data_IF_117830137544
#
_entry.id   IF_117830137544
#
_cell.length_a   1.000
_cell.length_b   1.000
_cell.length_c   1.000
_cell.angle_alpha   90.00
_cell.angle_beta   90.00
_cell.angle_gamma   90.00
#
_symmetry.space_group_name_H-M   'P 1'
#
loop_
_entity.id
_entity.type
_entity.pdbx_description
1 polymer ?
#
# COMPACT_ATOMS: atom_id res chain seq x y z
N UNK A 1 18.58 -3.26 11.96
CA UNK A 1 18.18 -3.87 13.56
C UNK A 1 17.65 -2.46 13.64
N UNK A 2 16.42 -2.65 14.17
CA UNK A 2 15.08 -1.56 14.86
C UNK A 2 14.99 -0.40 15.25
N UNK A 3 14.05 0.41 15.03
CA UNK A 3 12.21 0.06 15.41
C UNK A 3 11.01 0.67 14.57
N UNK A 4 9.84 0.24 14.86
CA UNK A 4 8.82 0.36 14.56
C UNK A 4 8.08 1.89 15.59
N UNK A 5 7.49 2.18 14.85
CA UNK A 5 5.94 3.12 15.23
C UNK A 5 6.12 3.35 16.82
N UNK A 6 6.01 3.99 17.27
CA UNK A 6 5.47 5.12 18.77
C UNK A 6 4.15 5.48 18.85
N UNK A 7 3.45 4.20 19.73
CA UNK A 7 2.32 4.40 20.40
C UNK A 7 2.73 4.37 21.67
N UNK A 8 3.43 5.00 22.39
CA UNK A 8 4.27 4.76 24.07
C UNK A 8 5.15 5.90 23.86
N UNK A 9 4.05 6.90 24.51
CA UNK A 9 4.85 7.92 24.49
C UNK A 9 5.08 8.23 25.89
N UNK A 10 4.61 7.41 27.25
CA UNK A 10 4.68 7.85 28.64
C UNK A 10 5.19 6.35 29.14
N UNK A 11 5.65 5.46 28.92
CA UNK A 11 6.41 4.26 29.66
C UNK A 11 8.20 3.93 29.14
N UNK A 12 8.71 4.96 29.07
CA UNK A 12 10.06 4.22 28.76
C UNK A 12 10.93 4.93 29.06
N UNK A 13 11.02 5.26 30.74
CA UNK A 13 12.17 5.64 31.41
C UNK A 13 12.60 4.34 32.30
N UNK A 14 13.61 3.57 31.77
CA UNK A 14 14.37 2.46 32.76
C UNK A 14 14.59 1.19 32.21
N UNK A 15 16.13 1.02 32.16
CA UNK A 15 16.52 -0.35 31.41
C UNK A 15 16.85 -0.94 30.46
N UNK A 16 18.48 -1.44 30.39
CA UNK A 16 18.65 -2.11 29.42
C UNK A 16 18.86 -3.69 29.71
N UNK A 17 18.68 -4.08 29.32
CA UNK A 17 19.06 -5.67 29.73
C UNK A 17 18.22 -6.86 29.11
N UNK A 18 18.78 -7.79 28.67
CA UNK A 18 18.24 -9.17 27.86
C UNK A 18 17.26 -9.88 27.47
N UNK A 19 17.66 -9.93 26.18
CA UNK A 19 16.98 -11.40 25.76
C UNK A 19 15.66 -12.29 26.04
N UNK A 20 14.39 -12.36 24.54
CA UNK A 20 13.98 -12.93 24.27
C UNK A 20 12.36 -13.45 25.45
N UNK A 21 11.59 -12.69 24.73
CA UNK A 21 10.25 -13.33 24.14
C UNK A 21 9.39 -14.22 24.66
N UNK A 22 8.31 -13.90 25.23
CA UNK A 22 7.08 -13.12 24.42
C UNK A 22 6.42 -12.22 26.17
N UNK A 23 6.36 -10.89 25.31
CA UNK A 23 5.41 -10.07 26.77
C UNK A 23 4.32 -9.74 26.12
N UNK A 24 2.69 -10.19 26.90
CA UNK A 24 1.91 -9.51 26.36
C UNK A 24 1.68 -8.25 25.87
N UNK A 25 2.45 -7.45 26.05
CA UNK A 25 2.21 -6.10 24.89
C UNK A 25 2.86 -6.70 23.32
N UNK A 26 3.16 -7.45 23.42
CA UNK A 26 3.19 -8.03 21.87
C UNK A 26 2.24 -8.49 21.31
N UNK A 27 1.51 -9.52 22.30
CA UNK A 27 0.17 -10.10 21.35
C UNK A 27 -0.86 -8.77 21.09
N UNK A 28 -1.13 -7.68 21.55
CA UNK A 28 -2.21 -6.64 22.06
C UNK A 28 -1.38 -5.88 20.46
N UNK A 29 -0.27 -5.39 20.49
CA UNK A 29 0.29 -4.65 18.63
C UNK A 29 0.61 -5.33 18.18
N UNK A 30 0.28 -7.34 17.65
CA UNK A 30 0.20 -7.99 16.72
C UNK A 30 -1.44 -7.73 16.39
N UNK A 31 -2.48 -8.12 17.54
CA UNK A 31 -3.42 -7.84 16.89
C UNK A 31 -4.34 -6.13 16.45
N UNK A 32 -3.74 -5.31 16.99
CA UNK A 32 -3.97 -4.36 16.61
C UNK A 32 -3.36 -4.09 14.81
N UNK A 33 -2.39 -4.19 14.71
CA UNK A 33 -1.45 -4.19 13.32
C UNK A 33 -1.97 -5.13 12.39
N UNK A 34 -2.68 -6.23 12.60
CA UNK A 34 -3.24 -7.80 11.71
C UNK A 34 -4.83 -6.86 11.00
N UNK A 35 -5.50 -6.30 12.33
CA UNK A 35 -6.79 -5.51 12.02
C UNK A 35 -7.23 -4.27 11.52
N UNK A 36 -5.76 -3.48 11.05
CA UNK A 36 -5.94 -2.36 10.70
C UNK A 36 -6.72 -1.39 10.95
N UNK A 37 -6.57 -1.49 12.44
CA UNK A 37 -7.33 0.04 13.06
C UNK A 37 -7.20 1.12 12.90
N UNK A 38 -7.44 2.02 12.34
CA UNK A 38 -7.31 3.29 12.00
C UNK A 38 -8.03 4.61 12.90
N UNK A 39 -8.85 3.94 13.66
CA UNK A 39 -9.33 4.92 15.12
C UNK A 39 -9.28 4.61 15.97
N UNK A 40 -9.12 5.57 17.02
CA UNK A 40 -9.07 5.35 18.59
C UNK A 40 -10.15 5.08 19.41
N UNK A 41 -11.38 4.99 18.37
CA UNK A 41 -12.73 4.08 18.90
C UNK A 41 -12.73 2.49 18.48
N UNK A 42 -11.82 2.13 17.43
CA UNK A 42 -11.47 0.81 17.61
C UNK A 42 -10.29 0.03 17.81
N UNK A 43 -9.96 1.02 18.43
CA UNK A 43 -8.39 0.25 19.70
C UNK A 43 -9.27 0.62 20.94
N UNK A 44 -9.96 1.48 21.26
CA UNK A 44 -10.79 1.22 22.49
C UNK A 44 -11.46 -0.11 22.29
N UNK A 45 -12.31 0.00 21.62
CA UNK A 45 -12.95 -1.23 21.54
C UNK A 45 -12.54 -2.69 21.41
N UNK A 46 -11.54 -2.46 20.91
CA UNK A 46 -10.42 -4.39 20.78
C UNK A 46 -9.64 -4.33 22.28
N UNK A 47 -9.11 -3.25 22.98
CA UNK A 47 -9.08 -3.12 24.50
C UNK A 47 -9.83 -3.44 24.79
N UNK A 48 -11.13 -3.01 25.00
CA UNK A 48 -12.43 -3.93 25.41
C UNK A 48 -12.56 -5.02 25.88
N UNK A 49 -12.47 -5.42 24.81
CA UNK A 49 -13.45 -6.80 24.11
C UNK A 49 -11.90 -7.82 24.21
N UNK A 50 -10.60 -7.62 24.14
CA UNK A 50 -9.77 -8.42 24.78
C UNK A 50 -9.80 -8.76 26.62
N UNK A 51 -10.16 -7.36 27.30
CA UNK A 51 -10.44 -7.61 28.28
C UNK A 51 -11.75 -8.24 29.40
N UNK A 52 -12.47 -8.32 28.36
CA UNK A 52 -13.52 -8.95 28.05
C UNK A 52 -13.42 -10.73 28.17
N UNK A 53 -12.45 -10.39 27.15
CA UNK A 53 -11.79 -12.18 27.56
C UNK A 53 -10.93 -12.44 27.85
N UNK A 54 -9.90 -11.59 28.70
CA UNK A 54 -9.49 -11.77 30.14
C UNK A 54 -9.93 -12.14 31.05
N UNK A 55 -10.97 -11.85 31.71
CA UNK A 55 -12.12 -11.56 33.00
C UNK A 55 -12.74 -13.22 32.63
N UNK A 56 -13.03 -13.30 31.17
CA UNK A 56 -14.08 -14.51 30.99
C UNK A 56 -13.06 -15.86 31.51
N UNK A 57 -11.68 -15.80 31.48
CA UNK A 57 -10.63 -16.52 31.69
C UNK A 57 -10.07 -16.80 33.04
N UNK A 58 -10.00 -15.39 33.56
CA UNK A 58 -9.48 -15.48 35.12
C UNK A 58 -10.48 -15.90 35.64
N UNK A 59 -12.30 -15.57 35.83
CA UNK A 59 -12.89 -16.31 36.24
C UNK A 59 -12.96 -17.91 36.76
N UNK A 60 -12.35 -18.69 35.59
CA UNK A 60 -12.35 -20.17 35.46
C UNK A 60 -11.32 -20.96 35.94
N UNK A 61 -10.31 -20.13 36.16
CA UNK A 61 -9.05 -21.25 36.92
C UNK A 61 -9.05 -20.36 38.69
N UNK A 62 -8.05 -21.67 39.62
CA UNK A 62 -7.18 -21.02 40.51
C UNK A 62 -6.33 -20.14 40.97
N UNK A 63 -6.72 -19.53 41.94
CA UNK A 63 -5.15 -18.67 41.66
C UNK A 63 -3.77 -18.86 42.13
N UNK A 64 -3.70 -19.70 41.69
CA UNK A 64 -1.90 -20.50 41.87
C UNK A 64 -1.35 -20.33 40.88
N UNK A 65 -1.31 -20.14 39.79
CA UNK A 65 -0.27 -19.66 38.84
C UNK A 65 -0.11 -18.36 38.49
N UNK A 66 -0.02 -17.44 38.93
CA UNK A 66 0.20 -15.60 39.27
C UNK A 66 2.06 -15.87 39.51
N UNK A 67 2.68 -16.61 38.75
CA UNK A 67 4.16 -16.26 39.52
C UNK A 67 4.64 -15.44 38.46
N UNK A 68 5.42 -14.30 38.92
CA UNK A 68 6.72 -13.77 38.75
C UNK A 68 7.06 -13.50 37.04
N UNK A 69 6.19 -12.81 36.45
CA UNK A 69 7.14 -12.10 35.04
C UNK A 69 6.29 -10.70 34.66
N UNK A 70 5.64 -10.39 35.62
CA UNK A 70 5.10 -9.21 34.97
C UNK A 70 4.88 -7.61 36.01
N UNK A 71 6.26 -7.40 36.38
CA UNK A 71 6.22 -6.48 36.82
C UNK A 71 7.17 -4.90 35.90
N UNK A 72 6.00 -4.20 35.55
CA UNK A 72 6.04 -3.07 35.30
C UNK A 72 4.95 -2.05 35.09
N UNK A 73 5.48 -0.41 35.16
CA UNK A 73 4.14 0.46 35.77
C UNK A 73 2.90 0.66 35.87
N UNK A 74 2.35 -0.15 34.75
CA UNK A 74 0.79 -0.02 34.09
C UNK A 74 0.20 -1.46 35.02
N UNK A 75 0.80 -2.34 35.33
CA UNK A 75 0.30 -3.48 35.44
C UNK A 75 0.41 -3.72 37.07
N UNK A 76 1.37 -3.34 37.76
CA UNK A 76 1.44 -3.17 39.52
C UNK A 76 0.06 -2.50 39.97
N UNK A 77 -0.90 -1.73 39.32
CA UNK A 77 -2.07 -0.94 39.68
C UNK A 77 -2.88 -2.52 39.54
N UNK A 78 -2.57 -3.00 38.56
CA UNK A 78 -3.77 -3.61 38.00
C UNK A 78 -3.73 -5.64 38.64
N UNK A 79 -2.71 -5.77 38.60
CA UNK A 79 -1.98 -6.79 39.41
C UNK A 79 -2.34 -6.89 41.25
N UNK A 80 -1.91 -5.57 41.44
CA UNK A 80 -2.57 -5.29 43.03
C UNK A 80 -3.82 -5.39 43.07
N UNK A 81 -5.13 -5.08 42.42
CA UNK A 81 -5.89 -4.81 42.61
C UNK A 81 -6.61 -5.99 42.27
N UNK A 82 -6.19 -6.80 41.34
CA UNK A 82 -6.66 -8.53 41.24
C UNK A 82 -6.07 -9.27 41.88
N UNK A 83 -4.64 -9.06 42.70
CA UNK A 83 -4.66 -9.58 44.21
C UNK A 83 -5.15 -9.60 45.06
N UNK A 84 -5.75 -8.11 45.30
CA UNK A 84 -6.13 -7.82 46.63
C UNK A 84 -7.70 -8.21 46.63
N UNK A 85 -8.48 -8.69 45.33
CA UNK A 85 -9.65 -9.08 45.54
C UNK A 85 -9.69 -10.39 44.56
N UNK A 86 -8.90 -11.41 44.68
CA UNK A 86 -9.24 -12.80 44.53
C UNK A 86 -10.59 -13.36 45.10
N UNK A 87 -11.37 -13.60 44.17
CA UNK A 87 -12.65 -13.89 44.65
C UNK A 87 -13.89 -12.88 45.32
N UNK A 88 -13.47 -11.56 44.99
CA UNK A 88 -15.01 -10.84 45.32
C UNK A 88 -14.90 -9.96 43.87
N UNK A 89 -15.67 -10.42 42.90
CA UNK A 89 -15.86 -10.08 41.90
C UNK A 89 -16.60 -8.26 41.68
N UNK A 90 -17.08 -7.74 42.61
CA UNK A 90 -17.90 -6.73 42.67
C UNK A 90 -17.31 -5.58 43.35
N UNK A 91 -15.77 -5.69 44.57
CA UNK A 91 -15.35 -4.95 44.76
C UNK A 91 -14.01 -4.61 43.84
N UNK A 92 -13.42 -5.73 43.24
CA UNK A 92 -13.01 -5.65 41.50
C UNK A 92 -13.26 -5.00 40.71
N UNK A 93 -14.63 -4.93 40.61
CA UNK A 93 -15.54 -4.01 39.61
C UNK A 93 -15.35 -2.56 39.92
N UNK A 94 -15.44 -2.63 41.25
CA UNK A 94 -15.68 -1.04 41.98
C UNK A 94 -15.03 -0.08 41.55
N UNK A 95 -13.63 -0.97 42.11
CA UNK A 95 -11.85 -0.55 42.05
C UNK A 95 -11.52 0.06 41.01
N UNK A 96 -11.85 -0.89 39.63
CA UNK A 96 -11.54 -0.66 38.80
C UNK A 96 -12.41 0.53 37.80
N UNK A 97 -13.56 0.78 37.83
CA UNK A 97 -14.58 2.08 37.32
C UNK A 97 -13.96 2.86 38.14
N UNK A 98 -13.38 3.25 39.15
CA UNK A 98 -12.90 4.04 39.72
C UNK A 98 -11.67 4.60 39.61
N UNK A 99 -10.69 3.46 38.85
CA UNK A 99 -9.57 3.92 38.29
C UNK A 99 -9.78 4.30 37.05
N UNK A 100 -10.30 4.02 36.13
CA UNK A 100 -11.50 4.30 35.03
C UNK A 100 -11.72 5.46 34.89
N UNK A 101 -12.88 5.62 35.44
CA UNK A 101 -13.10 7.04 35.92
C UNK A 101 -12.18 8.01 36.18
N UNK A 102 -10.76 7.85 37.27
CA UNK A 102 -9.84 8.96 37.51
C UNK A 102 -8.99 8.82 36.31
N UNK A 103 -8.86 7.90 34.71
CA UNK A 103 -8.46 8.07 33.94
C UNK A 103 -9.26 9.02 32.97
N UNK A 104 -10.50 9.00 32.70
CA UNK A 104 -11.43 9.55 32.07
C UNK A 104 -11.59 11.15 32.65
N UNK A 105 -11.39 11.45 34.08
CA UNK A 105 -11.81 12.41 34.66
C UNK A 105 -10.41 13.53 34.35
N UNK A 106 -9.65 12.63 34.68
CA UNK A 106 -8.04 13.49 34.65
C UNK A 106 -7.72 13.88 33.19
N UNK A 107 -8.44 15.13 32.49
CA UNK A 107 -8.45 16.32 31.76
C UNK A 107 -6.68 16.46 31.38
N UNK A 108 -6.18 15.96 32.67
CA UNK A 108 -4.63 16.10 32.22
C UNK A 108 -3.70 15.09 31.19
N UNK A 109 -4.81 13.72 31.06
CA UNK A 109 -4.55 12.57 30.18
C UNK A 109 -4.54 12.98 28.55
N UNK A 110 -5.07 14.66 28.52
CA UNK A 110 -4.50 15.35 26.57
C UNK A 110 -3.25 15.11 27.17
N UNK A 111 -2.85 14.31 26.02
CA UNK A 111 -1.35 14.29 25.43
C UNK A 111 -1.32 15.75 25.03
N UNK A 112 -0.44 16.79 25.11
CA UNK A 112 -0.57 18.08 24.35
C UNK A 112 -0.05 17.32 23.68
N UNK A 113 -0.56 18.00 22.08
CA UNK A 113 -0.16 17.68 20.32
C UNK A 113 2.16 18.52 20.77
N UNK A 114 1.68 19.15 21.80
CA UNK A 114 3.53 19.51 22.48
C UNK A 114 4.16 18.90 22.99
N UNK A 115 3.84 17.77 23.27
CA UNK A 115 4.82 16.91 23.81
C UNK A 115 5.13 15.46 23.05
N UNK A 116 4.45 15.46 21.59
CA UNK A 116 4.93 14.54 21.28
C UNK A 116 5.77 14.83 19.94
N UNK A 117 6.81 14.31 20.29
CA UNK A 117 8.20 15.23 19.96
C UNK A 117 8.27 14.89 18.36
N UNK A 118 9.11 16.27 18.02
CA UNK A 118 8.57 16.97 16.25
C UNK A 118 7.57 17.58 15.78
N UNK A 119 6.77 17.73 16.89
CA UNK A 119 5.48 18.27 16.25
C UNK A 119 5.24 19.99 16.12
N UNK A 120 5.92 20.11 17.27
CA UNK A 120 6.52 21.77 17.44
C UNK A 120 7.02 22.22 16.24
N UNK A 121 8.24 21.04 15.58
CA UNK A 121 9.05 21.90 14.58
C UNK A 121 7.96 21.82 13.14
N UNK A 122 6.95 21.34 12.93
CA UNK A 122 6.09 21.34 11.98
C UNK A 122 5.40 22.31 11.88
N UNK A 123 4.91 22.73 13.08
CA UNK A 123 4.16 24.08 13.79
C UNK A 123 4.92 25.29 12.94
N UNK A 124 5.82 25.43 13.48
CA UNK A 124 6.96 26.53 13.35
C UNK A 124 7.51 26.64 12.25
N UNK A 125 7.36 25.46 11.21
CA UNK A 125 7.82 25.38 10.15
C UNK A 125 6.11 26.13 8.96
N UNK A 126 4.88 26.49 9.47
CA UNK A 126 4.12 26.90 8.87
C UNK A 126 2.77 26.21 8.61
N UNK A 127 3.27 24.64 9.60
CA UNK A 127 1.98 23.67 9.16
C UNK A 127 1.01 23.75 10.09
N UNK A 128 -0.03 23.93 9.57
CA UNK A 128 -0.99 23.55 10.64
C UNK A 128 -1.37 22.42 11.31
N UNK A 129 -2.45 22.13 12.53
CA UNK A 129 -2.08 20.77 12.88
C UNK A 129 -2.83 19.63 12.58
N UNK A 130 -3.33 19.65 11.67
CA UNK A 130 -4.05 18.29 11.01
C UNK A 130 -2.75 17.72 9.74
N UNK A 131 -2.61 18.85 9.30
CA UNK A 131 -1.39 18.23 8.44
C UNK A 131 0.06 17.78 8.88
N UNK A 132 0.25 18.52 10.55
CA UNK A 132 1.62 17.65 10.90
C UNK A 132 0.93 16.31 11.61
N UNK A 133 -0.39 16.07 11.82
CA UNK A 133 -0.29 14.53 11.94
C UNK A 133 -0.59 13.57 11.15
N UNK A 134 -0.78 14.41 10.11
CA UNK A 134 -0.50 13.35 8.65
C UNK A 134 0.49 12.83 8.32
N UNK A 135 1.85 14.13 7.94
CA UNK A 135 3.11 14.07 7.90
C UNK A 135 4.23 12.65 9.03
N UNK A 136 3.50 13.36 10.21
CA UNK A 136 3.72 12.47 11.48
C UNK A 136 3.62 10.77 11.21
N UNK A 137 2.54 10.73 11.08
CA UNK A 137 1.45 9.25 10.68
C UNK A 137 2.27 8.71 9.59
N UNK A 138 2.68 9.51 8.54
CA UNK A 138 3.05 8.82 7.51
C UNK A 138 4.76 8.80 7.62
N UNK A 139 5.06 9.23 8.83
CA UNK A 139 7.05 9.08 9.14
C UNK A 139 7.64 9.98 7.84
N UNK A 140 7.05 10.86 7.61
CA UNK A 140 7.69 11.99 6.73
C UNK A 140 8.26 12.92 7.38
N UNK A 141 9.84 12.81 7.49
CA UNK A 141 10.46 14.04 7.87
C UNK A 141 9.97 15.29 7.56
N UNK A 142 10.58 16.29 8.54
CA UNK A 142 10.33 17.95 8.20
C UNK A 142 10.89 18.08 7.04
N UNK A 143 12.12 18.23 6.73
CA UNK A 143 12.54 18.54 5.64
C UNK A 143 11.73 18.43 4.18
N UNK A 144 11.40 16.78 4.14
CA UNK A 144 10.73 16.37 3.09
C UNK A 144 9.75 17.08 2.93
N UNK A 145 8.71 17.16 3.96
CA UNK A 145 7.61 18.01 4.37
C UNK A 145 7.69 19.19 3.64
N UNK A 146 8.35 20.36 4.02
CA UNK A 146 8.59 21.71 3.79
C UNK A 146 9.23 21.70 1.81
N UNK A 147 10.38 20.78 1.88
CA UNK A 147 10.70 20.29 0.38
C UNK A 147 9.38 20.57 -0.40
N UNK A 148 8.49 19.03 -0.18
CA UNK A 148 6.66 19.18 -1.43
C UNK A 148 6.16 20.53 -1.16
N UNK A 149 6.49 20.89 -0.21
CA UNK A 149 5.32 22.35 -0.14
C UNK A 149 6.07 23.17 -1.44
N UNK A 150 7.18 23.64 -0.89
CA UNK A 150 8.03 24.93 -1.70
C UNK A 150 7.98 23.97 -2.80
N UNK A 151 8.24 23.18 -3.21
CA UNK A 151 8.51 22.65 -4.70
C UNK A 151 6.88 22.61 -5.72
N UNK A 152 5.88 23.11 -4.46
CA UNK A 152 4.65 22.99 -5.39
C UNK A 152 4.13 22.07 -5.99
N UNK A 153 4.60 20.80 -5.34
CA UNK A 153 4.26 19.19 -6.07
C UNK A 153 2.98 18.63 -5.76
N UNK A 154 2.37 19.48 -4.48
CA UNK A 154 1.50 18.48 -3.26
C UNK A 154 0.89 19.74 -2.32
N UNK A 155 -0.47 19.55 -2.43
CA UNK A 155 -1.30 20.03 -1.41
C UNK A 155 -1.14 18.84 -0.32
N UNK A 156 -1.51 19.35 0.83
CA UNK A 156 -2.02 18.57 2.08
C UNK A 156 -2.49 17.48 1.94
N UNK A 157 -3.68 17.60 1.07
CA UNK A 157 -5.13 17.12 0.76
C UNK A 157 -4.53 15.91 -0.05
N UNK A 158 -3.05 16.01 -0.40
CA UNK A 158 -3.15 14.99 -1.69
C UNK A 158 -1.96 14.07 -1.46
N UNK A 159 -1.02 14.62 -0.71
CA UNK A 159 -0.38 13.82 0.74
C UNK A 159 -1.10 12.84 1.32
N UNK A 160 -2.21 13.02 2.43
CA UNK A 160 -3.44 12.68 3.05
C UNK A 160 -3.61 11.23 1.82
N UNK A 161 -3.65 11.38 0.53
CA UNK A 161 -4.59 10.67 -0.48
C UNK A 161 -3.41 9.85 -0.81
N UNK A 162 -2.23 10.07 -1.44
CA UNK A 162 -0.78 9.39 -1.15
C UNK A 162 -1.05 8.17 -0.26
N UNK A 163 -0.63 8.43 1.05
CA UNK A 163 -0.64 8.06 2.43
C UNK A 163 -1.78 6.95 2.57
N UNK A 164 -3.10 7.57 2.48
CA UNK A 164 -4.39 6.31 2.09
C UNK A 164 -3.92 5.44 1.08
N UNK A 165 -3.26 5.72 -0.13
CA UNK A 165 -2.90 4.35 -1.04
C UNK A 165 -1.11 3.78 -0.93
N UNK A 166 -1.08 4.18 0.45
CA UNK A 166 -0.13 3.31 1.17
C UNK A 166 1.38 3.93 0.63
N UNK A 167 1.85 5.20 -0.02
CA UNK A 167 2.93 5.91 -0.57
C UNK A 167 2.92 6.61 0.16
N UNK A 168 4.38 6.17 1.22
CA UNK A 168 4.46 7.25 2.51
C UNK A 168 5.55 7.80 2.20
N UNK A 169 6.58 7.52 0.84
CA UNK A 169 8.29 8.04 0.82
C UNK A 169 7.96 8.91 -0.46
N UNK A 170 8.05 10.20 0.32
CA UNK A 170 8.39 11.45 -0.51
C UNK A 170 9.15 11.38 -2.17
N UNK A 171 9.99 10.31 -2.45
CA UNK A 171 11.12 10.47 -3.57
C UNK A 171 10.03 9.34 -4.32
N UNK A 172 9.22 8.55 -3.83
CA UNK A 172 8.09 7.93 -4.48
C UNK A 172 6.53 8.86 -4.63
N UNK A 173 6.60 9.73 -4.26
CA UNK A 173 5.24 10.47 -4.39
C UNK A 173 5.57 11.29 -5.46
N UNK A 174 7.11 12.11 -5.55
CA UNK A 174 8.24 12.91 -6.33
C UNK A 174 7.26 12.15 -8.18
N UNK A 175 8.13 10.80 -8.06
CA UNK A 175 7.86 9.98 -9.15
C UNK A 175 6.56 9.86 -9.69
N UNK A 176 5.62 9.57 -9.11
CA UNK A 176 4.28 9.29 -9.27
C UNK A 176 3.52 11.12 -10.06
N UNK A 177 4.13 12.04 -9.55
CA UNK A 177 4.20 13.14 -9.34
C UNK A 177 4.44 13.66 -11.06
N UNK A 178 5.86 13.27 -11.13
CA UNK A 178 7.08 13.93 -12.11
C UNK A 178 6.64 13.43 -13.56
N UNK A 179 5.68 13.28 -13.83
CA UNK A 179 5.49 12.35 -15.31
C UNK A 179 4.54 13.98 -15.98
N UNK A 180 4.80 14.29 -16.80
CA UNK A 180 4.96 15.37 -17.47
C UNK A 180 3.61 14.94 -18.57
N UNK A 181 2.26 15.84 -18.38
CA UNK A 181 1.99 15.71 -19.70
C UNK A 181 0.20 15.97 -18.75
N UNK A 182 -0.13 17.07 -18.55
CA UNK A 182 -1.73 17.89 -18.07
C UNK A 182 -1.71 17.16 -16.66
N UNK A 183 -2.41 18.09 -16.02
CA UNK A 183 -2.69 17.82 -14.63
C UNK A 183 -2.86 16.73 -14.17
N UNK A 184 -1.62 16.09 -13.66
CA UNK A 184 -1.57 14.95 -12.40
C UNK A 184 -2.62 14.76 -11.49
N UNK A 185 -3.00 14.03 -11.55
CA UNK A 185 -4.45 13.54 -10.21
C UNK A 185 -4.42 12.52 -9.63
N UNK A 186 -4.20 12.81 -8.36
CA UNK A 186 -3.80 12.18 -7.39
C UNK A 186 -5.16 10.60 -7.63
N UNK A 187 -6.07 10.79 -8.51
CA UNK A 187 -7.35 9.81 -8.88
C UNK A 187 -6.91 8.86 -10.42
N UNK A 188 -5.10 9.24 -10.64
CA UNK A 188 -4.72 8.68 -11.11
C UNK A 188 -3.70 7.49 -10.82
N UNK A 189 -3.01 7.78 -9.88
CA UNK A 189 -2.46 7.19 -9.33
C UNK A 189 -3.18 5.39 -8.53
N UNK A 190 -4.23 6.27 -8.34
CA UNK A 190 -5.54 5.10 -7.70
C UNK A 190 -5.90 4.18 -9.19
N UNK A 191 -6.06 4.95 -10.01
CA UNK A 191 -6.39 3.87 -11.22
C UNK A 191 -5.56 2.84 -11.57
N UNK A 192 -3.75 3.52 -11.55
CA UNK A 192 -2.10 2.68 -11.65
C UNK A 192 -2.70 1.65 -10.70
N UNK A 193 -2.72 2.22 -9.15
CA UNK A 193 -2.93 0.91 -8.39
C UNK A 193 -3.79 -0.26 -8.24
N UNK A 194 -4.90 0.14 -9.18
CA UNK A 194 -6.09 -0.92 -9.34
C UNK A 194 -5.87 -1.94 -10.57
N UNK A 195 -4.74 -1.15 -11.31
CA UNK A 195 -4.05 -1.75 -12.13
C UNK A 195 -3.15 -2.69 -12.28
N UNK A 196 -3.03 -2.96 -10.76
CA UNK A 196 -2.26 -3.50 -10.04
C UNK A 196 -0.29 -3.05 -10.04
N UNK A 197 -0.21 -1.74 -10.25
CA UNK A 197 1.02 -1.11 -10.73
C UNK A 197 1.30 -0.67 -9.14
N UNK A 198 1.93 -0.83 -8.21
CA UNK A 198 2.35 -1.40 -6.78
C UNK A 198 3.16 0.01 -6.28
N UNK A 199 4.53 0.18 -7.12
CA UNK A 199 5.17 1.25 -7.07
C UNK A 199 5.49 2.36 -8.11
N UNK A 200 5.88 3.70 -7.82
CA UNK A 200 6.17 4.11 -8.74
C UNK A 200 7.26 3.98 -10.15
N UNK A 201 8.04 3.28 -9.65
CA UNK A 201 9.17 2.76 -10.47
C UNK A 201 8.31 2.09 -11.88
N UNK A 202 7.29 1.53 -11.48
CA UNK A 202 6.61 0.06 -11.98
C UNK A 202 5.92 1.05 -13.06
N UNK A 203 5.38 1.93 -12.35
CA UNK A 203 4.14 2.86 -13.05
C UNK A 203 5.05 3.98 -13.82
N UNK A 204 6.46 4.25 -13.65
CA UNK A 204 7.28 4.85 -14.90
C UNK A 204 7.96 4.28 -15.68
N UNK A 205 7.93 2.85 -15.26
CA UNK A 205 7.82 2.03 -16.52
C UNK A 205 6.80 1.78 -17.77
N UNK A 206 5.96 1.29 -17.29
CA UNK A 206 4.74 1.32 -17.96
C UNK A 206 4.08 2.79 -19.09
N UNK A 207 4.26 3.39 -18.13
CA UNK A 207 4.05 5.48 -18.74
C UNK A 207 5.38 5.03 -19.84
N UNK A 208 6.19 4.86 -19.16
CA UNK A 208 8.02 5.14 -20.71
C UNK A 208 7.27 4.06 -21.73
N UNK A 209 6.47 3.37 -21.89
CA UNK A 209 5.98 2.37 -23.04
C UNK A 209 4.90 2.78 -23.34
N UNK A 210 4.16 3.65 -22.59
CA UNK A 210 2.79 4.57 -22.95
C UNK A 210 1.85 3.81 -23.37
N UNK A 211 1.96 3.22 -21.96
CA UNK A 211 0.45 2.03 -21.21
C UNK A 211 -0.17 2.55 -20.40
N UNK A 212 -1.64 2.80 -20.26
CA UNK A 212 -2.70 3.43 -19.59
C UNK A 212 -3.05 2.52 -18.76
N UNK A 213 -3.71 2.54 -17.74
CA UNK A 213 -4.48 1.81 -16.54
C UNK A 213 -4.26 0.78 -17.08
N UNK A 214 -5.71 0.87 -17.77
CA UNK A 214 -7.04 -0.53 -18.75
C UNK A 214 -5.84 -1.05 -19.73
N UNK A 215 -4.92 -1.04 -20.70
CA UNK A 215 -3.77 -1.75 -21.14
C UNK A 215 -2.60 -2.65 -20.38
N UNK A 216 -2.87 -2.07 -18.81
CA UNK A 216 -1.72 -2.89 -17.81
C UNK A 216 -2.62 -3.81 -17.68
N UNK A 217 -3.63 -3.50 -16.98
CA UNK A 217 -4.47 -4.85 -16.79
C UNK A 217 -4.83 -5.76 -18.18
N UNK A 218 -5.10 -5.36 -19.11
CA UNK A 218 -4.90 -6.00 -20.21
C UNK A 218 -3.89 -7.18 -20.38
N UNK A 219 -2.18 -6.35 -20.33
CA UNK A 219 -1.23 -7.51 -20.37
C UNK A 219 -0.82 -8.15 -18.99
N UNK A 220 -1.44 -7.65 -17.91
CA UNK A 220 -1.35 -8.46 -16.69
C UNK A 220 -2.36 -9.96 -16.58
N UNK A 221 -3.34 -9.54 -17.69
CA UNK A 221 -4.21 -10.51 -17.16
C UNK A 221 -3.58 -11.72 -18.33
N UNK A 222 -2.90 -11.67 -19.31
CA UNK A 222 -2.55 -12.38 -20.22
C UNK A 222 -0.93 -12.94 -20.05
N UNK A 223 -0.45 -12.92 -18.32
CA UNK A 223 0.42 -13.39 -17.94
C UNK A 223 1.98 -12.33 -18.22
N UNK A 224 1.52 -10.70 -18.78
CA UNK A 224 2.96 -9.95 -19.07
C UNK A 224 2.28 -9.46 -17.92
N UNK A 225 3.96 -9.93 -16.64
CA UNK A 225 3.70 -8.94 -15.18
C UNK A 225 4.40 -7.68 -15.32
N UNK A 226 5.45 -7.48 -16.08
CA UNK A 226 6.44 -7.08 -15.89
C UNK A 226 6.17 -5.85 -17.32
N UNK A 227 6.21 -4.36 -17.47
CA UNK A 227 6.93 -4.06 -18.82
C UNK A 227 8.09 -4.18 -19.53
N UNK A 228 8.64 -4.38 -19.11
CA UNK A 228 9.78 -5.07 -20.03
C UNK A 228 9.61 -6.41 -20.59
N UNK A 229 8.67 -7.03 -20.49
CA UNK A 229 8.15 -8.37 -21.07
C UNK A 229 7.22 -7.52 -22.22
N UNK A 230 6.58 -7.02 -22.17
CA UNK A 230 5.94 -6.07 -22.84
C UNK A 230 6.58 -5.19 -24.20
N UNK A 231 7.96 -4.03 -24.05
CA UNK A 231 7.84 -3.75 -24.35
C UNK A 231 8.89 -4.00 -26.04
N UNK A 232 9.11 -5.16 -26.07
CA UNK A 232 9.48 -6.05 -26.97
C UNK A 232 8.12 -6.27 -28.18
N UNK A 233 7.16 -6.12 -27.49
CA UNK A 233 6.04 -6.60 -28.51
C UNK A 233 5.64 -5.03 -28.90
N UNK A 234 5.63 -4.19 -27.90
CA UNK A 234 5.15 -2.52 -28.79
C UNK A 234 6.22 -1.74 -29.62
N UNK A 235 7.45 -2.11 -29.39
CA UNK A 235 8.42 -1.57 -30.01
C UNK A 235 8.54 -2.83 -31.76
N UNK A 236 7.63 -3.78 -31.79
CA UNK A 236 7.72 -4.66 -32.64
C UNK A 236 5.68 -4.16 -33.73
N UNK A 237 5.45 -3.09 -33.08
CA UNK A 237 4.51 -2.78 -33.61
C UNK A 237 3.03 -3.13 -33.23
N UNK A 238 3.25 -3.83 -31.86
CA UNK A 238 1.71 -3.70 -30.90
C UNK A 238 0.90 -2.72 -30.61
N UNK A 239 -0.24 -2.58 -30.75
CA UNK A 239 -0.60 -1.28 -29.99
C UNK A 239 -0.67 -1.45 -28.34
N UNK A 240 -0.37 -0.41 -27.93
CA UNK A 240 0.01 -0.44 -26.25
C UNK A 240 -0.95 -0.85 -25.81
N UNK A 241 -2.30 -1.14 -26.03
CA UNK A 241 -3.41 -1.68 -25.57
C UNK A 241 -4.06 -3.02 -26.22
N UNK A 242 -2.69 -3.54 -27.32
CA UNK A 242 -3.14 -4.64 -28.10
C UNK A 242 -2.92 -5.93 -27.51
N UNK A 243 -3.16 -6.01 -26.01
CA UNK A 243 -2.45 -7.63 -25.16
C UNK A 243 -3.42 -8.46 -26.07
N UNK A 244 -4.70 -8.43 -26.24
CA UNK A 244 -5.45 -9.61 -26.97
C UNK A 244 -4.85 -9.75 -28.35
N UNK A 245 -4.26 -9.26 -28.74
CA UNK A 245 -3.46 -9.47 -29.92
C UNK A 245 -2.30 -10.61 -30.01
N UNK A 246 -1.83 -10.74 -28.17
CA UNK A 246 -0.79 -11.52 -28.65
C UNK A 246 -1.29 -13.32 -28.42
N UNK A 247 -2.90 -13.03 -27.67
CA UNK A 247 -3.75 -14.92 -28.00
C UNK A 247 -3.48 -14.82 -29.39
N UNK A 248 -3.86 -14.42 -30.56
CA UNK A 248 -4.32 -14.63 -31.79
C UNK A 248 -3.13 -14.91 -32.59
N UNK A 249 -1.78 -14.30 -32.30
CA UNK A 249 -0.52 -14.25 -32.38
C UNK A 249 -0.17 -16.07 -32.14
N UNK A 250 -0.42 -16.05 -30.86
CA UNK A 250 -0.32 -17.59 -30.84
C UNK A 250 -0.46 -18.45 -31.56
N UNK A 251 -2.04 -18.33 -31.80
CA UNK A 251 -2.71 -19.14 -32.37
C UNK A 251 -2.06 -19.30 -33.93
N UNK A 252 -1.64 -18.36 -34.62
CA UNK A 252 -0.74 -18.56 -35.64
C UNK A 252 0.57 -18.68 -35.38
N UNK A 253 0.85 -19.44 -34.62
CA UNK A 253 2.04 -19.97 -34.18
C UNK A 253 2.99 -18.55 -34.16
N UNK A 254 3.30 -17.41 -33.87
CA UNK A 254 3.90 -16.22 -33.69
C UNK A 254 4.24 -15.96 -32.44
N UNK A 255 5.02 -16.79 -31.72
CA UNK A 255 5.71 -16.64 -30.54
C UNK A 255 6.71 -15.71 -29.70
N UNK A 256 7.06 -15.07 -30.64
CA UNK A 256 7.45 -13.83 -30.27
C UNK A 256 7.79 -12.37 -30.86
N UNK A 257 7.87 -11.98 -30.65
CA UNK A 257 8.24 -10.07 -31.09
C UNK A 257 8.98 -10.08 -32.51
N UNK A 258 10.19 -10.62 -32.15
CA UNK A 258 10.46 -10.80 -33.72
C UNK A 258 10.05 -11.42 -34.93
N UNK A 259 9.13 -12.55 -34.74
CA UNK A 259 8.65 -13.32 -35.57
C UNK A 259 7.58 -11.82 -36.28
N UNK A 260 6.80 -11.27 -34.79
CA UNK A 260 5.53 -10.43 -36.06
C UNK A 260 6.02 -9.28 -36.02
N UNK A 261 7.12 -8.98 -36.19
CA UNK A 261 8.31 -7.72 -36.41
C UNK A 261 8.27 -7.46 -38.11
N UNK A 262 8.03 -9.09 -38.36
CA UNK A 262 8.47 -8.77 -40.00
C UNK A 262 7.10 -9.03 -40.69
N UNK A 263 5.99 -9.50 -40.04
CA UNK A 263 4.52 -8.61 -40.22
C UNK A 263 4.17 -7.70 -40.26
N UNK A 264 4.95 -6.99 -39.28
CA UNK A 264 4.44 -5.35 -38.72
C UNK A 264 5.38 -4.34 -39.77
N UNK A 265 6.70 -4.69 -40.23
CA UNK A 265 7.52 -3.81 -41.01
C UNK A 265 6.77 -4.23 -42.76
N UNK A 266 5.85 -4.94 -42.96
CA UNK A 266 5.31 -4.87 -44.19
C UNK A 266 4.08 -4.19 -44.12
N UNK A 267 3.56 -4.01 -42.50
CA UNK A 267 2.34 -3.31 -42.86
C UNK A 267 0.98 -4.47 -41.99
N UNK A 268 1.31 -5.35 -42.13
CA UNK A 268 0.63 -6.75 -41.49
C UNK A 268 0.73 -6.36 -40.25
N UNK A 269 -0.42 -5.41 -39.82
CA UNK A 269 -0.07 -5.39 -38.06
C UNK A 269 -1.46 -5.83 -37.41
N UNK A 270 -2.20 -6.21 -37.99
CA UNK A 270 -3.54 -7.18 -37.49
C UNK A 270 -3.44 -8.76 -37.53
N UNK A 271 -3.66 -9.21 -36.66
CA UNK A 271 -3.52 -11.14 -36.35
C UNK A 271 -4.35 -11.07 -37.29
N UNK A 272 -5.78 -10.63 -37.65
CA UNK A 272 -6.81 -11.27 -39.02
C UNK A 272 -6.13 -11.26 -40.12
N UNK A 273 -5.04 -10.30 -40.97
CA UNK A 273 -4.71 -10.08 -42.07
C UNK A 273 -3.58 -11.11 -42.52
N UNK A 274 -2.49 -11.35 -40.85
CA UNK A 274 -1.74 -12.65 -40.75
C UNK A 274 -2.56 -13.92 -41.43
N UNK A 275 -3.57 -13.95 -40.70
CA UNK A 275 -3.97 -15.55 -40.71
C UNK A 275 -4.52 -15.78 -42.05
N UNK A 276 -5.03 -14.40 -42.69
CA UNK A 276 -5.74 -14.66 -44.06
C UNK A 276 -4.03 -14.98 -45.18
N UNK A 277 -3.04 -14.41 -44.92
CA UNK A 277 -1.82 -14.66 -45.59
C UNK A 277 -1.19 -15.18 -45.11
N UNK A 278 -1.11 -16.56 -43.89
CA UNK A 278 -0.49 -17.65 -43.84
C UNK A 278 -1.69 -18.89 -44.78
N UNK A 279 -3.18 -18.57 -44.33
CA UNK A 279 -4.00 -19.52 -45.03
C UNK A 279 -3.93 -19.74 -46.66
N UNK A 280 -3.32 -18.80 -47.48
CA UNK A 280 -2.76 -18.94 -48.64
C UNK A 280 -1.38 -18.96 -49.14
N UNK A 281 -0.69 -19.65 -47.69
CA UNK A 281 0.72 -19.43 -47.70
C UNK A 281 1.71 -18.44 -48.40
N UNK A 282 0.88 -17.49 -47.92
CA UNK A 282 1.83 -15.94 -48.41
C UNK A 282 2.78 -15.63 -46.93
N UNK A 283 3.92 -15.37 -47.52
CA UNK A 283 4.60 -14.87 -46.19
C UNK A 283 4.72 -13.48 -46.06
N UNK A 284 5.64 -12.79 -45.71
CA UNK A 284 5.85 -11.50 -45.01
C UNK A 284 6.71 -10.56 -46.48
N UNK A 285 7.53 -10.94 -47.09
CA UNK A 285 8.27 -10.92 -48.61
C UNK A 285 6.97 -10.71 -49.40
N UNK A 286 6.24 -12.02 -49.63
CA UNK A 286 4.88 -11.98 -50.66
C UNK A 286 4.13 -10.61 -50.42
N UNK A 287 3.87 -10.20 -49.21
CA UNK A 287 2.59 -8.99 -48.86
C UNK A 287 3.50 -8.01 -49.63
N UNK A 288 4.54 -7.73 -49.38
CA UNK A 288 5.23 -7.11 -49.88
C UNK A 288 6.35 -6.74 -51.00
N UNK A 289 5.84 -7.60 -51.90
CA UNK A 289 6.21 -7.87 -53.86
C UNK A 289 4.85 -7.73 -53.83
N UNK A 290 4.07 -8.08 -53.59
CA UNK A 290 2.59 -7.66 -54.38
C UNK A 290 1.67 -6.69 -54.03
N UNK A 291 2.91 -5.51 -53.40
CA UNK A 291 2.32 -4.26 -52.59
C UNK A 291 0.67 -4.54 -51.86
N UNK A 292 0.97 -5.27 -51.30
CA UNK A 292 -1.04 -5.66 -50.78
C UNK A 292 -1.47 -4.81 -49.84
N UNK A 293 -0.56 -3.95 -49.26
CA UNK A 293 -0.32 -2.06 -48.29
C UNK A 293 -1.79 -1.80 -48.69
N UNK A 294 -2.99 -1.92 -47.98
CA UNK A 294 -4.09 -0.98 -47.75
C UNK A 294 -5.10 -2.05 -48.78
N UNK A 295 -4.81 -3.06 -48.87
CA UNK A 295 -6.14 -3.70 -49.93
C UNK A 295 -6.82 -4.42 -48.32
N UNK A 296 -8.24 -4.03 -49.08
CA UNK A 296 -9.30 -5.06 -47.94
C UNK A 296 -8.82 -6.50 -48.07
N UNK A 297 -8.78 -7.41 -46.67
CA UNK A 297 -8.84 -8.78 -46.60
C UNK A 297 -8.67 -10.04 -47.62
N UNK A 298 -10.66 -8.98 -48.28
CA UNK A 298 -11.42 -9.68 -49.01
C UNK A 298 -10.75 -9.82 -50.67
N UNK A 299 -9.54 -8.73 -50.80
CA UNK A 299 -9.10 -8.71 -52.35
C UNK A 299 -8.42 -9.19 -52.15
N UNK A 300 -7.70 -10.00 -50.93
CA UNK A 300 -5.90 -10.87 -50.62
C UNK A 300 -6.37 -12.04 -50.95
N UNK A 301 -7.44 -12.15 -50.98
CA UNK A 301 -7.93 -13.56 -51.24
C UNK A 301 -8.33 -14.36 -53.01
N UNK A 302 -7.87 -13.00 -53.57
CA UNK A 302 -8.07 -13.38 -55.40
C UNK A 302 -7.12 -13.41 -56.18
N UNK A 303 -5.47 -13.53 -54.82
CA UNK A 303 -4.12 -13.85 -55.49
C UNK A 303 -3.40 -15.08 -55.50
#
# INVERSE_FOLDING_TARGET
MFKKIIVASSLSFLFIGCGYDTSPSGALLSVVNEKKMTSQEDVSKTISDYYKRAKSNIVKDNCSELSTSSENILDKSIVEVSKKHCGNTDSFKQEMNSALNKINTDKSMSISMKDIDGTQDFIDAGFDVEATKVFLSANIALKDAVDMVNANILYEKDILKFVALGVTSFDEMKIWTSVKGRYFRISDVEKWMNAGVKTAKEYKAWNDIGAYPKAVIGWKNIGFKNPQDVKPWTDAGIPRDGANYITELKELNIKNPAEFKKWSQVGAIYPKIIKILQNNNLSPDDYQKYNLKGLDATKIVEF
#
